data_IF_046165930285
#
_entry.id   IF_046165930285
#
_cell.length_a   1.000
_cell.length_b   1.000
_cell.length_c   1.000
_cell.angle_alpha   90.00
_cell.angle_beta   90.00
_cell.angle_gamma   90.00
#
_symmetry.space_group_name_H-M   'P 1'
#
loop_
_entity.id
_entity.type
_entity.pdbx_description
1 polymer ?
#
# COMPACT_ATOMS: atom_id res chain seq x y z
N UNK A 1 3.43 -17.06 -3.86
CA UNK A 1 2.97 -15.70 -3.30
C UNK A 1 3.86 -14.87 -3.29
N UNK A 2 3.76 -13.67 -4.28
CA UNK A 2 5.32 -12.75 -4.56
C UNK A 2 4.74 -11.62 -3.71
N UNK A 3 6.11 -11.53 -3.56
CA UNK A 3 6.62 -10.33 -2.09
C UNK A 3 6.71 -9.05 -2.91
N UNK A 4 6.24 -7.87 -2.48
CA UNK A 4 6.63 -6.89 -2.62
C UNK A 4 6.47 -5.72 -1.36
N UNK A 5 7.61 -4.64 -1.97
CA UNK A 5 7.32 -3.30 -0.84
C UNK A 5 6.27 -2.74 -1.23
N UNK A 6 5.10 -2.14 0.02
CA UNK A 6 3.79 -1.13 -0.09
C UNK A 6 4.73 -0.18 -0.03
N UNK A 7 4.19 1.25 -1.14
CA UNK A 7 4.13 2.37 -0.49
C UNK A 7 2.84 3.49 -0.36
N UNK A 8 2.43 4.02 0.15
CA UNK A 8 1.14 4.88 0.19
C UNK A 8 1.20 5.96 -0.78
N UNK A 9 0.22 6.55 -1.83
CA UNK A 9 0.38 7.30 -2.75
C UNK A 9 -0.36 7.88 -2.51
N UNK A 10 -2.04 8.16 -1.96
CA UNK A 10 -3.10 8.43 -1.80
C UNK A 10 -2.96 9.56 -0.58
N UNK A 11 -3.66 10.18 -0.21
CA UNK A 11 -3.90 11.64 0.49
C UNK A 11 -3.39 10.92 2.09
N UNK A 12 -2.27 11.44 2.50
CA UNK A 12 -1.88 11.22 3.44
C UNK A 12 -2.35 12.18 4.87
N UNK A 13 -3.47 11.89 5.30
CA UNK A 13 -4.30 12.17 6.59
C UNK A 13 -5.06 11.21 7.27
N UNK A 14 -5.46 11.36 8.26
CA UNK A 14 -6.12 11.00 9.68
C UNK A 14 -7.75 10.89 9.01
N UNK A 15 -7.89 11.59 8.22
CA UNK A 15 -9.47 12.38 7.61
C UNK A 15 -9.95 11.28 6.41
N UNK A 16 -8.49 10.67 5.91
CA UNK A 16 -8.92 9.57 4.73
C UNK A 16 -9.28 9.05 5.13
N UNK A 17 -10.35 7.83 4.00
CA UNK A 17 -10.54 6.18 4.58
C UNK A 17 -9.93 5.48 4.13
N UNK A 18 -8.82 5.89 3.82
CA UNK A 18 -7.32 4.59 3.25
C UNK A 18 -6.45 5.18 4.12
N UNK A 19 -6.37 5.62 5.16
CA UNK A 19 -5.54 6.64 6.36
C UNK A 19 -4.72 5.23 7.03
N UNK A 20 -5.51 4.00 7.25
CA UNK A 20 -4.84 2.84 7.67
C UNK A 20 -3.94 2.57 6.63
N UNK A 21 -3.88 2.17 5.71
CA UNK A 21 -2.83 2.25 4.90
C UNK A 21 -1.80 3.00 5.10
N UNK A 22 -1.62 4.32 4.92
CA UNK A 22 -0.70 5.39 4.82
C UNK A 22 0.22 5.02 6.47
N UNK A 23 -0.50 4.45 7.54
CA UNK A 23 0.28 3.83 9.10
C UNK A 23 0.88 2.49 8.47
N UNK A 24 0.56 1.91 7.13
CA UNK A 24 1.69 0.66 7.07
C UNK A 24 2.36 0.55 5.49
N UNK A 25 2.59 1.91 5.38
CA UNK A 25 3.21 2.65 4.06
C UNK A 25 5.18 1.96 4.36
N UNK A 26 5.67 1.67 3.50
CA UNK A 26 6.84 0.99 3.81
C UNK A 26 7.34 -0.21 4.52
N UNK A 27 6.63 -0.81 3.68
CA UNK A 27 6.08 -2.33 4.67
C UNK A 27 6.63 -3.50 3.38
N UNK A 28 6.94 -4.62 4.00
CA UNK A 28 6.92 -5.58 2.87
C UNK A 28 5.47 -6.08 2.66
N UNK A 29 4.78 -6.63 1.79
CA UNK A 29 3.36 -6.92 1.71
C UNK A 29 3.65 -8.59 1.31
N UNK A 30 2.62 -9.35 1.04
CA UNK A 30 2.37 -10.58 0.08
C UNK A 30 1.13 -10.46 -0.45
N UNK A 31 1.39 -10.55 -2.11
CA UNK A 31 0.45 -10.22 -3.10
C UNK A 31 -0.61 -11.26 -2.89
N UNK A 32 -2.02 -11.66 -2.88
CA UNK A 32 -2.62 -12.20 -3.13
C UNK A 32 -3.29 -12.61 -4.31
N UNK A 33 -3.66 -11.91 -5.25
CA UNK A 33 -4.41 -12.03 -6.31
C UNK A 33 -4.69 -10.39 -6.77
N UNK A 34 -4.26 -10.77 -8.28
CA UNK A 34 -5.06 -9.69 -9.53
C UNK A 34 -6.53 -9.15 -8.95
N UNK A 35 -6.65 -8.23 -8.89
CA UNK A 35 -8.50 -7.33 -8.66
C UNK A 35 -8.47 -7.14 -10.57
N UNK A 36 -9.78 -7.94 -10.61
CA UNK A 36 -10.28 -7.47 -12.13
C UNK A 36 -10.20 -5.92 -12.05
N UNK A 37 -9.98 -5.10 -13.55
CA UNK A 37 -10.65 -4.00 -13.60
C UNK A 37 -12.24 -3.75 -13.61
N UNK A 38 -12.10 -3.09 -13.03
CA UNK A 38 -13.70 -1.97 -12.14
C UNK A 38 -13.64 -1.04 -13.53
N UNK A 39 -14.61 -0.24 -13.50
CA UNK A 39 -14.89 1.23 -14.31
C UNK A 39 -13.80 2.19 -14.12
N UNK A 40 -12.96 1.79 -12.97
CA UNK A 40 -11.47 2.55 -12.76
C UNK A 40 -10.35 1.49 -13.82
N UNK A 41 -9.87 2.00 -14.93
CA UNK A 41 -8.95 1.40 -15.86
C UNK A 41 -7.64 0.82 -14.78
N UNK A 42 -7.63 1.12 -13.89
CA UNK A 42 -6.17 1.15 -12.69
C UNK A 42 -6.07 -0.47 -12.26
N UNK A 43 -5.00 -0.70 -12.43
CA UNK A 43 -4.84 -1.82 -11.92
C UNK A 43 -4.43 -2.22 -10.57
N UNK A 44 -4.88 -3.38 -10.01
CA UNK A 44 -5.33 -3.24 -8.29
C UNK A 44 -4.75 -4.69 -8.22
N UNK A 45 -4.72 -4.36 -7.05
CA UNK A 45 -4.07 -6.25 -6.35
C UNK A 45 -4.51 -5.90 -4.46
N UNK A 46 -4.65 -7.26 -4.30
CA UNK A 46 -5.23 -7.65 -3.05
C UNK A 46 -3.95 -8.13 -2.88
N UNK A 47 -3.46 -7.51 -1.52
CA UNK A 47 -2.31 -7.94 -0.65
C UNK A 47 -2.61 -8.02 1.30
N UNK A 48 -1.65 -8.33 1.23
CA UNK A 48 -1.47 -8.90 2.88
C UNK A 48 -0.28 -8.34 3.50
N UNK A 49 -0.51 -7.69 4.74
CA UNK A 49 0.68 -6.85 5.35
C UNK A 49 1.02 -8.21 7.04
N UNK A 50 1.83 -7.95 7.06
CA UNK A 50 2.31 -8.78 8.01
C UNK A 50 1.92 -9.14 9.40
N UNK A 51 0.77 -7.93 10.18
CA UNK A 51 0.15 -7.91 10.94
C UNK A 51 -1.36 -8.74 10.59
N UNK A 52 -1.37 -9.10 9.05
CA UNK A 52 -2.57 -9.95 8.49
C UNK A 52 -4.04 -8.66 8.05
N UNK A 53 -3.42 -7.73 8.06
CA UNK A 53 -4.56 -6.57 7.10
C UNK A 53 -4.40 -7.44 5.70
N UNK A 54 -5.57 -7.31 5.16
CA UNK A 54 -5.87 -7.29 3.62
C UNK A 54 -6.48 -5.87 3.04
N UNK A 55 -5.88 -5.50 1.94
CA UNK A 55 -6.22 -4.53 1.44
C UNK A 55 -6.22 -4.53 -0.15
N UNK A 56 -6.87 -3.75 -0.89
CA UNK A 56 -6.69 -3.76 -2.37
C UNK A 56 -5.61 -2.04 -2.71
N UNK A 57 -4.91 -2.70 -2.83
CA UNK A 57 -3.85 -1.43 -3.25
C UNK A 57 -3.67 -1.25 -4.85
N UNK A 58 -2.77 -0.20 -5.53
CA UNK A 58 -2.58 -0.04 -6.36
C UNK A 58 -1.57 -0.43 -6.84
N UNK A 59 -1.51 -0.54 -8.57
CA UNK A 59 -0.27 -1.36 -8.88
C UNK A 59 1.19 -0.25 -8.62
N UNK A 60 0.97 1.17 -8.72
CA UNK A 60 2.15 1.85 -8.41
C UNK A 60 2.64 1.82 -6.77
N UNK A 61 1.66 1.63 -6.06
CA UNK A 61 1.94 1.42 -4.94
C UNK A 61 3.04 0.13 -4.48
N UNK A 62 2.99 -0.30 -4.93
CA UNK A 62 3.71 -1.65 -5.09
C UNK A 62 5.62 -1.83 -5.64
N UNK A 63 6.42 -1.62 -5.09
CA UNK A 63 7.73 -1.52 -5.55
C UNK A 63 8.51 -2.59 -5.07
N UNK A 64 9.44 -3.11 -6.33
CA UNK A 64 10.70 -3.91 -5.83
C UNK A 64 11.33 -4.15 -4.70
N UNK A 65 11.85 -2.90 -4.30
CA UNK A 65 12.82 -2.35 -3.52
C UNK A 65 12.69 -1.10 -3.04
N UNK A 66 13.22 -1.16 -1.08
CA UNK A 66 13.11 -0.08 -0.62
C UNK A 66 13.74 1.27 -1.62
N UNK A 67 14.32 1.39 -2.28
CA UNK A 67 14.98 1.87 -3.14
C UNK A 67 14.04 2.78 -3.74
N UNK A 68 13.12 2.08 -4.23
CA UNK A 68 12.19 2.96 -5.05
C UNK A 68 10.73 3.57 -4.62
N UNK A 69 11.21 3.88 -3.38
CA UNK A 69 10.14 4.37 -2.46
C UNK A 69 10.66 6.03 -2.62
N UNK A 70 9.49 6.61 -3.27
CA UNK A 70 9.05 8.21 -3.25
C UNK A 70 9.17 8.87 -2.51
N UNK A 71 7.93 8.27 -1.18
CA UNK A 71 7.61 8.97 -0.32
C UNK A 71 8.50 9.05 0.86
N UNK A 72 8.41 10.02 1.78
CA UNK A 72 9.04 9.84 3.51
C UNK A 72 8.38 8.55 4.04
N UNK A 73 9.12 7.73 4.99
CA UNK A 73 8.14 7.12 6.31
C UNK A 73 6.93 7.78 7.16
N UNK A 74 5.94 7.62 7.07
CA UNK A 74 4.88 7.94 8.27
C UNK A 74 5.61 8.34 9.33
N UNK A 75 5.92 9.49 9.42
CA UNK A 75 6.26 10.14 10.42
C UNK A 75 5.23 10.69 11.62
N UNK A 76 4.97 9.10 12.58
CA UNK A 76 3.51 9.59 13.62
C UNK A 76 3.83 10.84 14.66
N UNK A 77 2.82 11.99 14.50
CA UNK A 77 2.96 12.83 15.06
C UNK A 77 3.46 12.32 16.76
N UNK A 78 4.28 12.88 17.07
CA UNK A 78 4.64 12.95 18.85
C UNK A 78 4.09 13.40 19.43
N UNK A 79 3.01 12.76 19.99
CA UNK A 79 2.09 12.98 20.95
C UNK A 79 2.28 14.00 22.07
#
# INVERSE_FOLDING_TARGET
MEKKWFEYHCLESEKSTDAILWHHTHQEVTVLNKIPPSESDLEMYMVRFKDGLEYSVFADELVNSVKDFYRPDYKTPKK
#
